data_IF_473826624839
#
_entry.id   IF_473826624839
#
_cell.length_a   1.000
_cell.length_b   1.000
_cell.length_c   1.000
_cell.angle_alpha   90.00
_cell.angle_beta   90.00
_cell.angle_gamma   90.00
#
_symmetry.space_group_name_H-M   'P 1'
#
loop_
_entity.id
_entity.type
_entity.pdbx_description
1 polymer ?
#
# COMPACT_ATOMS: atom_id res chain seq x y z
N UNK A 1 -13.26 -21.56 -7.79
CA UNK A 1 -13.12 -20.08 -7.70
C UNK A 1 -12.22 -19.82 -7.56
N UNK A 2 -12.08 -18.36 -8.28
CA UNK A 2 -10.44 -17.74 -7.80
C UNK A 2 -11.01 -16.54 -6.22
N UNK A 3 -10.07 -16.26 -5.86
CA UNK A 3 -9.84 -15.77 -4.83
C UNK A 3 -9.09 -14.01 -4.97
N UNK A 4 -10.02 -13.13 -4.34
CA UNK A 4 -9.74 -11.67 -5.22
C UNK A 4 -8.93 -11.34 -3.63
N UNK A 5 -7.44 -11.09 -4.37
CA UNK A 5 -6.47 -10.29 -3.39
C UNK A 5 -6.92 -8.76 -3.33
N UNK A 6 -6.79 -8.00 -2.28
CA UNK A 6 -6.51 -6.48 -2.37
C UNK A 6 -5.44 -6.12 -1.76
N UNK A 7 -4.19 -5.83 -2.16
CA UNK A 7 -3.29 -4.70 -1.26
C UNK A 7 -3.35 -3.35 -1.17
N UNK A 8 -4.03 -3.28 0.04
CA UNK A 8 -4.24 -2.31 0.79
C UNK A 8 -2.82 -1.09 1.37
N UNK A 9 -3.08 -0.34 0.80
CA UNK A 9 -1.16 -0.24 0.95
C UNK A 9 -1.64 1.85 0.41
N UNK A 10 -0.91 2.52 1.28
CA UNK A 10 -1.39 3.99 1.62
C UNK A 10 -0.35 4.41 -0.31
N UNK A 11 -0.67 5.75 -0.78
CA UNK A 11 0.29 6.06 -1.82
C UNK A 11 2.07 5.96 -1.50
N UNK A 12 2.63 5.54 -2.35
CA UNK A 12 4.06 6.03 -1.81
C UNK A 12 5.01 5.34 -0.66
N UNK A 13 4.25 4.19 -0.10
CA UNK A 13 4.55 3.78 0.72
C UNK A 13 4.97 1.98 0.60
N UNK A 14 5.69 1.51 -0.73
CA UNK A 14 6.07 0.47 -1.57
C UNK A 14 4.64 -0.17 -1.84
N UNK A 15 3.89 0.98 -2.37
CA UNK A 15 2.70 -0.44 -2.67
C UNK A 15 2.61 -1.14 -4.17
N UNK A 16 3.44 -0.55 -4.95
CA UNK A 16 3.95 -0.97 -6.60
C UNK A 16 5.25 -2.33 -6.33
N UNK A 17 5.65 -1.82 -5.30
CA UNK A 17 7.05 -3.33 -4.96
C UNK A 17 6.38 -4.23 -4.86
N UNK A 18 5.28 -4.27 -3.58
CA UNK A 18 4.52 -5.43 -3.07
C UNK A 18 3.25 -6.04 -3.70
N UNK A 19 2.88 -5.37 -4.99
CA UNK A 19 2.18 -5.56 -6.03
C UNK A 19 2.67 -6.59 -6.97
N UNK A 20 4.28 -5.65 -7.54
CA UNK A 20 5.00 -6.50 -8.36
C UNK A 20 5.75 -7.65 -8.36
N UNK A 21 6.08 -7.98 -6.62
CA UNK A 21 6.34 -8.81 -5.81
C UNK A 21 5.16 -10.32 -6.06
N UNK A 22 4.18 -10.31 -5.58
CA UNK A 22 3.03 -10.87 -5.77
C UNK A 22 2.55 -10.97 -7.36
N UNK A 23 2.54 -10.43 -8.07
CA UNK A 23 2.30 -10.46 -9.80
C UNK A 23 3.68 -11.62 -10.42
N UNK A 24 4.55 -12.24 -9.43
CA UNK A 24 5.91 -12.96 -10.14
C UNK A 24 5.07 -14.50 -9.78
N UNK A 25 4.26 -14.44 -8.70
CA UNK A 25 3.55 -15.97 -8.84
C UNK A 25 2.96 -16.14 -10.15
N UNK A 26 2.81 -17.08 -10.63
CA UNK A 26 2.46 -17.79 -11.67
C UNK A 26 0.97 -17.56 -11.44
N UNK A 27 0.28 -18.03 -10.18
CA UNK A 27 -1.03 -18.18 -10.10
C UNK A 27 -1.53 -17.20 -9.77
N UNK A 28 -1.35 -15.85 -9.99
CA UNK A 28 -1.79 -14.60 -9.70
C UNK A 28 -2.30 -13.86 -11.21
N UNK A 29 -3.21 -13.63 -11.36
CA UNK A 29 -3.80 -12.40 -12.19
C UNK A 29 -4.00 -11.14 -12.16
N UNK A 30 -3.02 -10.24 -12.38
CA UNK A 30 -2.79 -8.85 -11.84
C UNK A 30 -3.57 -7.96 -13.10
N UNK A 31 -4.43 -7.15 -12.25
CA UNK A 31 -4.56 -5.71 -12.79
C UNK A 31 -3.75 -5.11 -14.19
N UNK A 32 -3.08 -4.25 -15.51
CA UNK A 32 -2.49 -4.00 -15.67
C UNK A 32 -1.92 -2.91 -15.17
N UNK A 33 -2.63 -2.02 -14.76
CA UNK A 33 -2.73 -0.94 -13.70
C UNK A 33 -3.19 -0.92 -12.21
N UNK A 34 -3.46 0.05 -11.71
CA UNK A 34 -4.10 0.42 -10.39
C UNK A 34 -5.69 0.21 -11.05
N UNK A 35 -6.48 -0.44 -10.04
CA UNK A 35 -7.88 -0.60 -10.87
C UNK A 35 -8.48 0.92 -11.14
N UNK A 36 -8.05 1.57 -10.04
CA UNK A 36 -8.85 3.06 -10.20
C UNK A 36 -8.11 3.59 -11.75
N UNK A 37 -6.99 3.62 -12.05
CA UNK A 37 -6.60 4.03 -13.76
C UNK A 37 -6.66 3.14 -14.96
N UNK A 38 -7.71 2.29 -14.63
CA UNK A 38 -8.15 1.76 -15.67
C UNK A 38 -9.07 2.77 -16.80
N UNK A 39 -9.11 2.74 -17.98
CA UNK A 39 -9.53 3.96 -19.33
C UNK A 39 -11.22 3.84 -18.88
N UNK A 40 -11.73 2.59 -18.55
CA UNK A 40 -12.88 3.08 -17.97
C UNK A 40 -13.70 3.41 -16.64
N UNK A 41 -13.09 3.48 -15.84
CA UNK A 41 -12.96 3.75 -14.50
C UNK A 41 -12.34 5.05 -14.07
N UNK A 42 -11.32 5.46 -14.68
CA UNK A 42 -10.46 6.19 -14.12
C UNK A 42 -11.28 7.61 -13.95
N UNK A 43 -12.28 7.86 -14.54
CA UNK A 43 -13.05 9.24 -13.77
C UNK A 43 -14.16 9.19 -12.68
N UNK A 44 -14.48 7.83 -13.19
CA UNK A 44 -15.43 7.27 -11.72
C UNK A 44 -14.94 7.17 -10.72
N UNK A 45 -13.13 6.40 -10.50
CA UNK A 45 -12.74 6.05 -9.22
C UNK A 45 -11.70 6.97 -8.14
N UNK A 46 -11.48 8.15 -9.29
CA UNK A 46 -10.54 9.15 -8.92
C UNK A 46 -11.56 10.55 -8.48
N UNK A 47 -12.85 9.95 -8.84
CA UNK A 47 -13.38 11.80 -8.41
C UNK A 47 -13.26 11.37 -6.51
N UNK A 48 -13.18 12.17 -6.19
CA UNK A 48 -12.86 12.28 -4.82
C UNK A 48 -12.64 11.25 -3.48
N UNK A 49 -11.35 10.71 -4.16
CA UNK A 49 -11.16 9.60 -4.06
C UNK A 49 -10.62 8.71 -2.65
N UNK A 50 -10.81 9.88 -1.97
CA UNK A 50 -10.35 9.88 -0.28
C UNK A 50 -11.42 10.61 0.58
N UNK A 51 -12.35 10.41 -0.15
CA UNK A 51 -14.00 10.88 0.86
C UNK A 51 -14.50 8.95 1.03
N UNK A 52 -14.83 9.31 2.24
CA UNK A 52 -15.36 8.03 2.87
C UNK A 52 -16.86 7.77 2.14
N UNK A 53 -17.57 9.41 2.27
CA UNK A 53 -19.25 9.05 2.05
C UNK A 53 -18.82 9.07 0.21
N UNK A 54 -18.14 8.31 -0.31
CA UNK A 54 -18.39 8.52 -2.00
C UNK A 54 -18.70 7.34 -2.56
N UNK A 55 -19.87 7.09 -2.90
CA UNK A 55 -20.53 5.60 -3.08
C UNK A 55 -20.36 5.36 -4.69
N UNK A 56 -19.24 4.43 -4.94
CA UNK A 56 -19.25 3.64 -5.99
C UNK A 56 -20.13 2.74 -6.49
N UNK A 57 -20.14 2.93 -7.48
CA UNK A 57 -20.57 1.52 -8.36
C UNK A 57 -19.94 0.47 -8.43
N UNK A 58 -20.04 -0.71 -7.59
CA UNK A 58 -18.76 -1.53 -7.52
C UNK A 58 -19.35 -2.90 -8.05
N UNK A 59 -20.52 -2.94 -8.53
CA UNK A 59 -20.87 -4.12 -9.64
C UNK A 59 -20.25 -3.93 -10.84
N UNK A 60 -20.43 -2.78 -11.61
CA UNK A 60 -19.92 -2.19 -12.46
C UNK A 60 -17.98 -2.15 -12.43
N UNK A 61 -17.68 -1.96 -11.62
CA UNK A 61 -16.13 -2.01 -11.11
C UNK A 61 -15.16 -3.14 -11.37
N UNK A 62 -16.42 -4.19 -10.89
CA UNK A 62 -15.77 -5.38 -10.77
C UNK A 62 -16.04 -6.14 -12.00
N UNK A 63 -17.27 -6.11 -12.55
CA UNK A 63 -17.36 -6.20 -13.95
C UNK A 63 -16.17 -6.15 -15.00
N UNK A 64 -15.95 -4.21 -15.14
CA UNK A 64 -14.69 -3.73 -15.85
C UNK A 64 -13.39 -4.82 -15.52
N UNK A 65 -13.23 -4.94 -14.16
CA UNK A 65 -12.04 -5.59 -13.86
C UNK A 65 -11.96 -6.84 -14.14
N UNK A 66 -12.93 -7.65 -14.22
CA UNK A 66 -13.23 -8.86 -14.57
C UNK A 66 -13.30 -9.37 -16.03
N UNK A 67 -12.98 -7.97 -16.89
CA UNK A 67 -12.53 -8.39 -18.36
C UNK A 67 -11.09 -8.54 -18.53
N UNK A 68 -10.38 -7.87 -17.43
CA UNK A 68 -8.54 -7.57 -17.50
C UNK A 68 -8.09 -8.50 -16.86
N UNK A 69 -8.81 -9.65 -15.93
CA UNK A 69 -8.29 -10.90 -14.93
C UNK A 69 -8.49 -11.76 -15.98
N UNK A 70 -7.27 -12.52 -15.64
CA UNK A 70 -7.61 -14.19 -16.64
C UNK A 70 -8.16 -14.77 -15.02
N UNK A 71 -9.32 -14.64 -15.45
CA UNK A 71 -10.26 -15.87 -14.35
C UNK A 71 -10.01 -17.06 -13.96
N UNK A 72 -9.14 -17.95 -14.84
CA UNK A 72 -8.42 -19.10 -14.65
C UNK A 72 -7.36 -19.28 -13.45
N UNK A 73 -7.06 -17.62 -13.68
CA UNK A 73 -6.03 -17.96 -12.00
C UNK A 73 -6.74 -18.20 -11.00
N UNK A 74 -5.32 -18.63 -9.90
CA UNK A 74 -6.78 -18.96 -8.55
C UNK A 74 -6.32 -17.92 -7.88
N UNK A 75 -5.49 -16.59 -8.27
CA UNK A 75 -5.49 -15.33 -7.43
C UNK A 75 -5.78 -14.37 -8.46
N UNK A 76 -7.22 -13.16 -7.90
CA UNK A 76 -7.37 -12.09 -8.99
C UNK A 76 -6.58 -10.72 -8.47
N UNK A 77 -5.22 -9.93 -8.39
CA UNK A 77 -4.76 -8.99 -7.57
C UNK A 77 -5.48 -8.07 -8.26
N UNK A 78 -5.45 -6.70 -6.92
CA UNK A 78 -5.66 -5.80 -7.31
C UNK A 78 -4.98 -4.52 -6.09
N UNK A 79 -5.20 -3.18 -6.59
CA UNK A 79 -4.26 -2.26 -5.60
C UNK A 79 -4.13 -1.32 -5.72
N UNK A 80 -5.46 -0.34 -5.22
CA UNK A 80 -5.40 0.81 -5.43
C UNK A 80 -4.92 1.91 -4.32
N UNK A 81 -4.84 2.57 -3.91
CA UNK A 81 -4.60 3.23 -2.39
C UNK A 81 -5.58 3.78 -2.30
N UNK A 82 -6.23 4.26 -2.63
CA UNK A 82 -7.74 4.94 -1.70
C UNK A 82 -9.03 3.49 -1.63
N UNK A 83 -8.29 2.61 -1.68
CA UNK A 83 -9.13 0.96 -1.01
C UNK A 83 -9.18 1.08 0.17
N UNK A 84 -8.11 1.94 1.06
CA UNK A 84 -7.78 1.46 2.02
C UNK A 84 -8.80 2.02 2.96
N UNK A 85 -9.68 2.92 2.70
CA UNK A 85 -11.13 3.56 3.23
C UNK A 85 -12.28 3.05 2.38
N UNK A 86 -12.04 1.71 1.73
CA UNK A 86 -13.49 1.24 0.71
C UNK A 86 -13.36 -0.39 1.30
N UNK A 87 -12.80 -0.61 2.40
CA UNK A 87 -12.98 -2.07 2.32
C UNK A 87 -14.17 -2.84 3.04
N UNK A 88 -15.57 -1.91 3.88
CA UNK A 88 -16.30 -2.74 3.43
C UNK A 88 -17.13 -2.75 2.55
N UNK A 89 -17.14 -2.01 1.59
CA UNK A 89 -17.64 -2.18 0.03
C UNK A 89 -17.31 -3.44 -0.62
N UNK A 90 -15.96 -3.65 -1.07
CA UNK A 90 -15.33 -4.49 -1.47
C UNK A 90 -15.52 -5.59 -0.51
N UNK A 91 -15.25 -5.75 0.49
CA UNK A 91 -16.22 -7.28 1.50
C UNK A 91 -17.69 -7.53 0.50
N UNK A 92 -18.43 -6.17 0.23
CA UNK A 92 -19.61 -6.87 0.10
C UNK A 92 -19.89 -7.13 -1.15
N UNK A 93 -18.87 -6.71 -2.56
CA UNK A 93 -18.54 -6.85 -3.89
C UNK A 93 -18.30 -8.29 -4.39
N UNK A 94 -16.82 -8.61 -3.37
CA UNK A 94 -16.12 -9.28 -3.61
C UNK A 94 -15.76 -10.39 -3.12
N UNK A 95 -16.25 -12.03 -3.39
CA UNK A 95 -16.23 -12.93 -2.76
C UNK A 95 -15.52 -14.27 -3.68
N UNK A 96 -14.88 -14.84 -3.04
CA UNK A 96 -13.89 -15.04 -1.59
C UNK A 96 -12.93 -13.97 -1.63
N UNK A 97 -12.76 -13.14 -0.64
CA UNK A 97 -11.82 -11.95 -1.12
C UNK A 97 -10.59 -12.09 0.73
N UNK A 98 -9.74 -11.90 0.52
CA UNK A 98 -8.31 -11.65 0.54
C UNK A 98 -7.99 -10.28 1.10
N UNK A 99 -7.43 -9.69 2.14
CA UNK A 99 -6.35 -8.49 2.16
C UNK A 99 -5.21 -8.54 3.07
N UNK A 100 -3.99 -8.04 2.11
CA UNK A 100 -2.52 -7.64 2.84
C UNK A 100 -2.76 -6.41 2.66
N UNK A 101 -2.49 -5.63 4.32
CA UNK A 101 -2.23 -4.65 4.92
C UNK A 101 -1.09 -4.00 4.80
N UNK A 102 -0.74 -3.34 3.95
CA UNK A 102 0.90 -2.68 4.23
C UNK A 102 0.96 -1.22 4.80
N UNK A 103 1.83 -0.84 5.43
CA UNK A 103 1.77 0.69 6.02
C UNK A 103 3.35 0.72 6.13
N UNK A 104 3.85 2.10 6.22
CA UNK A 104 5.58 2.41 5.91
C UNK A 104 5.76 3.31 6.94
N UNK A 105 6.79 3.68 7.89
CA UNK A 105 8.13 4.69 8.30
C UNK A 105 6.71 5.92 8.16
N UNK A 106 6.46 6.62 8.97
CA UNK A 106 5.36 7.87 8.45
C UNK A 106 6.25 9.27 7.99
N UNK A 107 7.75 8.81 7.98
CA UNK A 107 8.54 10.00 7.69
C UNK A 107 8.65 9.86 6.68
N UNK A 108 9.16 8.68 6.03
CA UNK A 108 9.35 8.20 4.23
C UNK A 108 8.29 7.97 3.78
N UNK A 109 7.04 7.85 4.31
CA UNK A 109 5.85 8.28 3.35
C UNK A 109 5.17 9.57 3.27
N UNK A 110 5.67 10.42 4.38
CA UNK A 110 5.75 11.81 3.78
C UNK A 110 6.51 12.72 3.00
N UNK A 111 8.02 11.92 3.29
CA UNK A 111 8.43 13.03 1.91
C UNK A 111 8.26 12.52 0.65
N UNK A 112 7.89 11.01 0.31
CA UNK A 112 6.95 10.72 -0.70
C UNK A 112 5.70 11.57 -1.30
N UNK A 113 5.13 11.92 -0.05
CA UNK A 113 4.12 13.00 -0.27
C UNK A 113 4.24 14.51 -0.71
N UNK A 114 5.23 14.28 -0.24
CA UNK A 114 5.43 15.87 -0.14
C UNK A 114 6.63 16.22 -1.84
N UNK A 115 7.18 15.70 -2.26
CA UNK A 115 7.96 15.34 -3.13
C UNK A 115 7.29 15.12 -4.18
N UNK A 116 6.67 14.06 -4.40
CA UNK A 116 5.70 14.09 -5.67
C UNK A 116 4.59 14.81 -5.88
N UNK A 117 3.40 15.43 -4.96
CA UNK A 117 2.65 15.69 -4.57
C UNK A 117 2.77 17.51 -4.77
N UNK A 118 4.09 17.87 -4.37
CA UNK A 118 4.26 19.31 -3.78
C UNK A 118 3.10 20.23 -2.48
N UNK A 119 3.14 18.77 -1.89
CA UNK A 119 2.36 18.92 -0.13
C UNK A 119 3.16 20.11 0.68
N UNK A 120 2.49 20.62 1.40
CA UNK A 120 3.15 21.11 2.99
C UNK A 120 3.58 19.72 3.28
N UNK A 121 4.62 20.57 4.69
CA UNK A 121 4.93 19.09 5.86
C UNK A 121 3.76 18.45 6.35
N UNK A 122 3.08 19.57 7.25
CA UNK A 122 2.07 19.67 7.82
C UNK A 122 0.54 18.92 6.96
N UNK A 123 0.67 19.02 5.89
CA UNK A 123 -0.54 18.43 5.09
C UNK A 123 -0.22 17.33 5.29
N UNK A 124 1.35 16.82 4.67
CA UNK A 124 1.72 14.92 4.22
C UNK A 124 1.89 14.36 5.80
N UNK A 125 2.38 15.18 6.88
CA UNK A 125 1.99 14.56 7.68
C UNK A 125 0.96 13.81 8.91
N UNK A 126 -0.02 15.14 8.35
CA UNK A 126 -1.64 14.38 9.12
C UNK A 126 -2.33 13.03 7.39
N UNK A 127 -2.00 13.65 6.03
CA UNK A 127 -2.27 12.35 5.97
C UNK A 127 -1.93 11.06 6.02
N UNK A 128 -0.24 11.11 5.94
CA UNK A 128 0.11 9.66 6.86
C UNK A 128 -0.06 8.73 8.08
N UNK A 129 -0.25 10.38 8.78
CA UNK A 129 -1.17 9.55 9.96
C UNK A 129 -2.66 8.72 10.11
N UNK A 130 -3.43 9.64 9.01
CA UNK A 130 -4.91 9.11 8.76
C UNK A 130 -4.59 7.74 8.02
N UNK A 131 -3.64 7.57 7.31
CA UNK A 131 -3.36 6.30 6.25
C UNK A 131 -2.92 5.09 7.54
N UNK A 132 -1.92 5.51 8.33
CA UNK A 132 -1.58 4.49 9.88
C UNK A 132 -2.87 4.28 10.29
N UNK A 133 -3.93 5.56 10.80
CA UNK A 133 -4.85 4.93 11.65
C UNK A 133 -5.79 3.95 10.98
N UNK A 134 -5.88 4.06 9.37
CA UNK A 134 -7.28 3.77 8.75
C UNK A 134 -6.87 2.02 8.72
N UNK A 135 -4.87 2.34 8.39
CA UNK A 135 -4.78 0.23 8.39
C UNK A 135 -4.75 -0.09 9.80
N UNK A 136 -4.54 0.77 10.76
CA UNK A 136 -4.80 -0.04 12.12
C UNK A 136 -6.53 -0.22 12.68
N UNK A 137 -7.20 0.22 11.74
CA UNK A 137 -8.75 0.14 11.78
C UNK A 137 -8.88 -1.30 11.12
N UNK A 138 -8.29 -1.35 9.81
CA UNK A 138 -8.71 -1.84 8.67
C UNK A 138 -8.19 -3.54 9.35
N UNK A 139 -7.11 -3.96 10.25
CA UNK A 139 -6.64 -4.89 11.05
C UNK A 139 -6.99 -5.21 12.22
N UNK A 140 -8.27 -4.32 12.41
CA UNK A 140 -9.24 -4.98 13.59
C UNK A 140 -10.67 -5.48 13.18
N UNK A 141 -11.29 -4.73 11.55
CA UNK A 141 -12.12 -4.98 11.41
C UNK A 141 -12.46 -6.09 9.96
N UNK A 142 -11.24 -6.40 9.06
CA UNK A 142 -10.77 -7.28 8.27
C UNK A 142 -10.40 -8.76 9.12
N UNK A 143 -11.46 -9.33 9.49
CA UNK A 143 -11.11 -10.82 10.04
C UNK A 143 -9.72 -12.08 8.81
N UNK A 144 -8.70 -11.99 9.38
CA UNK A 144 -8.21 -12.76 8.85
C UNK A 144 -7.24 -12.27 8.01
N UNK A 145 -7.26 -10.46 7.90
CA UNK A 145 -6.24 -9.84 6.98
C UNK A 145 -4.54 -10.32 7.30
N UNK A 146 -3.76 -10.25 6.26
CA UNK A 146 -2.10 -10.20 6.33
C UNK A 146 -1.77 -8.82 7.11
N UNK A 147 -1.26 -8.25 7.97
CA UNK A 147 -0.55 -6.98 8.16
C UNK A 147 1.35 -7.20 8.05
N UNK A 148 1.46 -6.12 7.43
CA UNK A 148 2.90 -6.46 7.20
C UNK A 148 3.16 -4.38 7.46
N UNK A 149 4.70 -4.44 7.37
CA UNK A 149 5.44 -3.38 7.01
C UNK A 149 6.11 -2.84 6.14
N UNK A 150 6.55 -1.68 5.32
CA UNK A 150 6.99 -1.90 4.06
C UNK A 150 9.02 -2.35 4.94
N UNK A 151 8.94 -1.77 5.69
CA UNK A 151 9.97 -2.40 6.52
C UNK A 151 10.32 -3.62 6.81
N UNK A 152 9.74 -4.48 7.23
CA UNK A 152 9.66 -5.96 7.33
C UNK A 152 9.60 -6.68 6.02
N UNK A 153 9.03 -5.73 4.65
CA UNK A 153 9.11 -6.27 3.73
C UNK A 153 10.68 -5.93 2.75
N UNK A 154 11.52 -5.08 3.03
CA UNK A 154 12.49 -4.53 2.42
C UNK A 154 13.46 -5.03 3.30
N UNK A 155 13.50 -5.69 4.51
CA UNK A 155 14.74 -5.78 5.52
C UNK A 155 15.06 -7.25 5.64
N UNK A 156 13.61 -8.00 5.47
CA UNK A 156 13.58 -9.88 5.10
C UNK A 156 12.83 -10.17 4.02
N UNK A 157 12.81 -9.83 2.64
CA UNK A 157 12.00 -10.69 1.44
C UNK A 157 11.58 -11.62 1.66
N UNK A 158 12.99 -12.70 1.67
CA UNK A 158 12.17 -14.07 2.36
C UNK A 158 11.18 -14.23 3.54
N UNK A 159 11.52 -13.97 4.40
CA UNK A 159 10.31 -13.90 5.26
C UNK A 159 9.15 -13.11 5.51
N UNK A 160 9.70 -12.37 4.39
CA UNK A 160 8.36 -11.66 4.20
C UNK A 160 7.29 -13.05 3.20
N UNK A 161 7.61 -13.44 2.47
CA UNK A 161 7.20 -13.83 1.19
C UNK A 161 6.89 -15.01 1.96
N UNK A 162 7.75 -15.67 2.97
CA UNK A 162 6.96 -17.20 3.63
C UNK A 162 5.95 -16.65 4.38
N UNK A 163 5.40 -15.60 5.05
CA UNK A 163 4.34 -15.00 5.79
C UNK A 163 3.04 -14.76 4.95
N UNK A 164 3.54 -14.20 3.83
CA UNK A 164 2.52 -14.27 2.34
C UNK A 164 2.10 -15.22 2.33
N UNK A 165 3.08 -15.96 1.69
CA UNK A 165 2.82 -18.09 1.40
C UNK A 165 1.67 -18.68 2.34
N UNK A 166 2.23 -18.42 3.89
CA UNK A 166 1.29 -18.90 5.28
C UNK A 166 -0.23 -18.12 4.66
N UNK A 167 -0.25 -16.95 4.67
CA UNK A 167 -1.25 -16.42 4.47
C UNK A 167 -2.37 -17.67 3.32
N UNK A 168 -1.95 -17.12 1.83
CA UNK A 168 -2.44 -17.03 0.62
C UNK A 168 -1.10 -18.33 0.33
N UNK A 169 -1.13 -19.96 0.12
CA UNK A 169 -0.35 -21.01 -0.35
C UNK A 169 -0.64 -20.87 -1.92
N UNK A 170 -1.08 -20.54 -2.82
CA UNK A 170 -1.18 -19.70 -3.94
C UNK A 170 0.21 -19.13 -4.54
N UNK A 171 0.68 -17.82 -3.54
CA UNK A 171 1.83 -17.44 -3.42
C UNK A 171 3.04 -18.02 -2.87
N UNK A 172 3.14 -19.69 -3.00
CA UNK A 172 4.34 -20.13 -2.79
C UNK A 172 5.43 -19.48 -3.60
N UNK A 173 5.51 -19.44 -4.70
CA UNK A 173 6.04 -19.43 -5.83
C UNK A 173 6.89 -18.18 -6.27
N UNK A 174 6.40 -16.99 -5.26
CA UNK A 174 6.81 -15.66 -5.75
C UNK A 174 8.28 -15.25 -5.40
N UNK A 175 8.83 -14.54 -6.66
CA UNK A 175 10.36 -14.46 -6.96
C UNK A 175 10.43 -13.23 -6.01
N UNK A 176 11.73 -13.52 -5.10
CA UNK A 176 12.36 -12.45 -4.27
C UNK A 176 13.45 -12.17 -4.77
N UNK A 177 13.61 -12.65 -5.86
CA UNK A 177 15.29 -12.26 -7.04
C UNK A 177 14.79 -11.17 -7.79
N UNK A 178 14.12 -11.09 -8.42
CA UNK A 178 13.58 -9.72 -9.02
C UNK A 178 13.72 -8.76 -9.07
N UNK A 179 13.88 -7.96 -9.82
CA UNK A 179 14.06 -6.60 -9.81
C UNK A 179 13.32 -5.89 -10.69
N UNK A 180 12.46 -4.49 -9.76
CA UNK A 180 11.69 -4.19 -10.30
C UNK A 180 12.07 -2.74 -9.92
N UNK A 181 11.11 -2.07 -11.46
CA UNK A 181 10.67 -0.92 -12.26
C UNK A 181 10.18 -0.17 -10.54
N UNK A 182 10.81 0.81 -9.74
CA UNK A 182 10.43 1.84 -8.91
C UNK A 182 10.60 3.00 -8.76
N UNK A 183 10.02 3.86 -8.36
CA UNK A 183 9.88 4.97 -8.59
C UNK A 183 10.54 5.85 -6.91
N UNK A 184 11.87 6.46 -7.31
CA UNK A 184 12.45 6.65 -6.06
C UNK A 184 12.80 8.36 -5.83
N UNK A 185 13.66 8.71 -5.65
CA UNK A 185 13.93 10.33 -5.42
C UNK A 185 15.16 10.30 -6.88
N UNK A 186 15.65 9.53 -7.29
CA UNK A 186 16.65 9.10 -8.42
C UNK A 186 15.75 8.75 -9.71
N UNK A 187 14.78 9.23 -9.73
CA UNK A 187 13.93 8.62 -10.59
C UNK A 187 13.26 6.83 -10.67
N UNK A 188 12.92 6.83 -11.89
CA UNK A 188 12.24 5.23 -11.87
C UNK A 188 13.68 4.13 -12.22
N UNK A 189 13.99 3.49 -11.66
CA UNK A 189 15.36 2.91 -11.84
C UNK A 189 14.92 1.44 -11.34
N UNK A 190 15.10 0.15 -12.29
CA UNK A 190 15.05 -1.26 -11.96
C UNK A 190 16.05 -1.55 -11.37
N UNK A 191 15.35 -2.08 -9.99
CA UNK A 191 16.54 -2.68 -8.98
C UNK A 191 15.92 -3.80 -7.92
N UNK A 192 16.46 -4.95 -7.40
CA UNK A 192 16.09 -5.81 -6.51
C UNK A 192 15.37 -4.93 -5.35
N UNK A 193 14.97 -5.91 -4.63
CA UNK A 193 13.99 -5.37 -3.35
C UNK A 193 15.37 -4.54 -2.65
N UNK A 194 14.81 -3.36 -2.21
CA UNK A 194 15.88 -2.17 -1.63
C UNK A 194 15.39 -1.37 -0.64
N UNK A 195 15.63 -1.03 0.54
CA UNK A 195 14.96 0.00 1.60
C UNK A 195 15.21 1.09 0.94
N UNK A 196 14.45 2.15 0.75
CA UNK A 196 14.70 3.52 0.59
C UNK A 196 14.40 4.33 1.45
N UNK A 197 13.89 3.65 2.47
CA UNK A 197 13.65 4.64 4.35
C UNK A 197 14.76 5.55 4.51
N UNK A 198 16.04 4.96 4.69
CA UNK A 198 17.04 5.44 4.42
C UNK A 198 17.07 7.19 4.07
N UNK A 199 17.46 6.58 2.60
CA UNK A 199 17.55 7.96 1.75
C UNK A 199 16.91 8.61 2.03
N UNK A 200 15.67 8.23 1.93
CA UNK A 200 14.31 9.44 2.03
C UNK A 200 14.29 10.45 3.41
N UNK A 201 14.85 9.52 4.47
CA UNK A 201 14.67 10.38 6.13
C UNK A 201 15.87 11.23 5.49
N UNK A 202 17.00 10.51 5.88
CA UNK A 202 17.98 11.48 5.56
C UNK A 202 18.02 12.60 4.33
N UNK A 203 16.95 12.81 3.68
CA UNK A 203 16.73 13.54 2.49
C UNK A 203 15.88 14.78 3.57
N UNK A 204 15.56 14.50 4.62
CA UNK A 204 15.17 15.86 5.80
C UNK A 204 15.59 16.95 6.21
N UNK A 205 15.40 18.19 6.13
CA UNK A 205 15.95 18.88 6.91
C UNK A 205 15.24 18.78 8.23
N UNK A 206 16.36 19.16 9.41
CA UNK A 206 15.83 19.06 11.46
C UNK A 206 14.53 19.76 11.46
N UNK A 207 14.34 21.21 10.73
CA UNK A 207 13.39 21.56 10.71
C UNK A 207 12.11 21.17 10.10
N UNK A 208 12.17 20.34 8.93
CA UNK A 208 10.82 19.44 8.61
C UNK A 208 10.68 18.68 9.79
N UNK A 209 11.81 17.46 10.16
CA UNK A 209 11.34 16.53 11.05
C UNK A 209 10.88 17.12 12.55
N UNK A 210 11.34 18.17 12.58
CA UNK A 210 10.36 18.96 13.88
C UNK A 210 9.00 19.06 13.94
N UNK A 211 8.83 19.58 12.47
CA UNK A 211 7.16 19.83 11.95
C UNK A 211 6.66 18.67 11.77
N UNK A 212 7.27 17.77 11.49
CA UNK A 212 6.58 16.72 11.43
C UNK A 212 6.50 15.71 13.02
N UNK A 213 7.20 15.80 13.76
CA UNK A 213 7.04 15.76 15.24
C UNK A 213 6.07 16.17 15.98
N UNK A 214 5.63 17.52 15.03
CA UNK A 214 4.11 18.24 16.02
C UNK A 214 3.40 17.84 15.57
N UNK A 215 3.24 16.78 14.51
CA UNK A 215 2.10 16.40 14.46
C UNK A 215 1.98 15.09 15.02
N UNK A 216 2.83 13.95 14.38
CA UNK A 216 3.03 12.43 15.02
C UNK A 216 2.92 12.44 16.71
N UNK A 217 3.37 13.49 17.42
CA UNK A 217 3.80 13.25 18.92
C UNK A 217 2.26 13.51 19.07
N UNK A 218 1.11 13.78 18.68
CA UNK A 218 -0.45 14.16 18.98
C UNK A 218 -0.97 12.62 18.63
N UNK A 219 -0.15 11.24 18.35
CA UNK A 219 -0.76 10.38 17.91
C UNK A 219 0.17 9.03 18.52
N UNK A 220 0.65 8.92 19.42
CA UNK A 220 1.52 8.30 20.04
C UNK A 220 1.20 6.61 19.56
N UNK A 221 -0.28 6.28 20.29
CA UNK A 221 -0.73 4.58 20.15
C UNK A 221 -0.95 4.67 18.66
N UNK A 222 -0.84 5.12 17.82
CA UNK A 222 -0.64 5.10 16.46
C UNK A 222 0.72 4.37 15.94
N UNK A 223 1.65 5.57 16.51
CA UNK A 223 2.81 4.81 15.82
C UNK A 223 2.98 3.76 16.49
N UNK A 224 3.14 3.93 18.02
CA UNK A 224 3.46 2.54 18.76
C UNK A 224 2.84 0.56 18.29
N UNK A 225 1.59 1.42 17.83
CA UNK A 225 0.56 -0.09 17.38
C UNK A 225 1.21 -0.16 16.21
N UNK A 226 2.26 0.70 15.39
CA UNK A 226 3.20 0.09 13.78
C UNK A 226 4.63 -0.21 14.03
N UNK A 227 5.13 -0.05 15.67
CA UNK A 227 6.32 -0.07 16.06
C UNK A 227 6.88 1.16 15.51
N UNK A 228 6.38 2.63 15.45
CA UNK A 228 7.08 3.36 14.57
C UNK A 228 7.21 4.84 15.99
N UNK A 229 8.86 5.24 15.91
CA UNK A 229 9.16 5.90 16.93
C UNK A 229 9.48 7.28 16.01
N UNK A 230 9.36 8.32 16.79
CA UNK A 230 9.51 10.08 17.04
C UNK A 230 11.28 9.86 16.00
N UNK A 231 11.43 10.86 15.26
CA UNK A 231 12.92 10.49 14.95
C UNK A 231 13.47 11.81 15.51
N UNK A 232 14.81 11.29 16.25
CA UNK A 232 15.35 12.94 16.81
C UNK A 232 15.79 14.02 15.56
N UNK A 233 15.77 15.26 15.62
CA UNK A 233 15.84 15.76 14.54
C UNK A 233 17.96 16.08 14.35
N UNK A 234 18.36 15.89 13.30
CA UNK A 234 19.53 16.36 13.36
C UNK A 234 20.27 17.44 13.71
N UNK A 235 20.99 17.61 14.37
CA UNK A 235 21.88 18.97 15.25
C UNK A 235 22.24 19.78 14.04
#
# INVERSE_FOLDING_TARGET
>A
MPCYLFVLCPPYSGSTLLWKLISTSINVSSLPLEGQFLPELETLMREQPWNRDHVLPWPQIKAVWETYWDTKKPVLLEKSPPNIIRTQAILANFKPVKFIIMVRNPYAHSEGLMRRNNWSVKRAANFSIMCLRTQLENTRELNGALALTYESLVLNPTKACQKIAQFMPELSDMDTEASFEIHSIDGTLSRPITDLNTVKTASLSAATIASMNDVFSQHPETLKAWGYELLVPPL
#
